data_IF_841078605604
#
_entry.id   IF_841078605604
#
_cell.length_a   1.000
_cell.length_b   1.000
_cell.length_c   1.000
_cell.angle_alpha   90.00
_cell.angle_beta   90.00
_cell.angle_gamma   90.00
#
_symmetry.space_group_name_H-M   'P 1'
#
loop_
_entity.id
_entity.type
_entity.pdbx_description
1 polymer ?
#
# COMPACT_ATOMS: atom_id res chain seq x y z
N UNK A 1 -40.97 -67.51 25.87
CA UNK A 1 -40.46 -66.88 26.37
C UNK A 1 -40.67 -66.14 25.01
N UNK A 2 -40.78 -64.57 24.74
CA UNK A 2 -40.68 -63.87 23.49
C UNK A 2 -38.95 -63.59 22.98
N UNK A 3 -38.28 -64.64 22.86
CA UNK A 3 -37.22 -64.91 21.93
C UNK A 3 -36.64 -64.09 20.66
N UNK A 4 -37.61 -63.52 20.07
CA UNK A 4 -37.57 -62.15 18.72
C UNK A 4 -37.33 -61.23 18.97
N UNK A 5 -38.12 -60.93 20.33
CA UNK A 5 -37.64 -59.45 20.48
C UNK A 5 -36.01 -58.93 20.45
N UNK A 6 -34.88 -60.06 21.71
CA UNK A 6 -33.37 -60.16 21.75
C UNK A 6 -33.06 -60.23 20.26
N UNK A 7 -33.70 -60.71 19.37
CA UNK A 7 -32.84 -61.24 18.23
C UNK A 7 -32.77 -59.47 17.16
N UNK A 8 -33.97 -59.30 17.55
CA UNK A 8 -34.25 -57.73 16.41
C UNK A 8 -33.64 -57.30 17.23
N UNK A 9 -33.16 -56.70 18.26
CA UNK A 9 -33.04 -55.65 19.22
C UNK A 9 -31.28 -55.69 19.09
N UNK A 10 -30.72 -56.61 18.81
CA UNK A 10 -29.11 -56.94 18.25
C UNK A 10 -28.90 -57.09 16.87
N UNK A 11 -29.98 -57.29 16.13
CA UNK A 11 -30.48 -57.10 14.98
C UNK A 11 -29.92 -55.42 13.99
N UNK A 12 -30.89 -54.58 14.84
CA UNK A 12 -30.89 -53.29 14.65
C UNK A 12 -29.57 -52.40 15.54
N UNK A 13 -29.05 -52.91 16.26
CA UNK A 13 -27.73 -52.13 17.00
C UNK A 13 -26.55 -53.01 16.00
N UNK A 14 -26.70 -53.92 15.38
CA UNK A 14 -25.29 -54.30 14.68
C UNK A 14 -25.41 -54.01 12.95
N UNK A 15 -26.57 -53.40 12.60
CA UNK A 15 -27.08 -53.01 11.81
C UNK A 15 -26.36 -51.32 11.35
N UNK A 16 -27.22 -50.72 12.78
CA UNK A 16 -26.66 -48.95 13.33
C UNK A 16 -25.24 -48.54 13.46
N UNK A 17 -24.36 -49.76 14.08
CA UNK A 17 -22.98 -50.02 14.60
C UNK A 17 -22.42 -49.84 13.34
N UNK A 18 -22.47 -50.73 11.92
CA UNK A 18 -22.13 -50.57 10.91
C UNK A 18 -22.26 -49.36 10.40
N UNK A 19 -23.13 -48.97 10.69
CA UNK A 19 -23.66 -47.61 9.58
C UNK A 19 -22.63 -46.47 9.80
N UNK A 20 -22.94 -46.42 11.33
CA UNK A 20 -21.71 -44.88 12.06
C UNK A 20 -20.26 -45.33 11.97
N UNK A 21 -19.95 -47.10 11.75
CA UNK A 21 -18.63 -47.39 11.72
C UNK A 21 -18.24 -46.75 10.32
N UNK A 22 -18.71 -47.11 9.36
CA UNK A 22 -18.42 -46.61 8.40
C UNK A 22 -18.39 -45.00 7.55
N UNK A 23 -19.12 -44.48 8.22
CA UNK A 23 -19.06 -43.00 8.31
C UNK A 23 -18.54 -41.88 8.69
N UNK A 24 -18.21 -42.84 9.91
CA UNK A 24 -16.54 -42.64 10.93
C UNK A 24 -15.22 -42.78 10.02
N UNK A 25 -14.62 -43.46 9.31
CA UNK A 25 -14.69 -43.94 8.46
C UNK A 25 -14.08 -43.09 7.18
N UNK A 26 -14.84 -42.62 7.06
CA UNK A 26 -14.65 -41.48 5.77
C UNK A 26 -14.88 -40.42 5.84
N UNK A 27 -14.94 -39.82 7.46
CA UNK A 27 -14.38 -37.96 7.86
C UNK A 27 -12.86 -38.49 8.51
N UNK A 28 -12.36 -39.45 8.79
CA UNK A 28 -11.26 -39.52 9.49
C UNK A 28 -9.76 -40.28 8.78
N UNK A 29 -9.86 -40.49 8.15
CA UNK A 29 -8.19 -40.51 6.98
C UNK A 29 -7.97 -39.74 5.82
N UNK A 30 -8.70 -38.76 5.28
CA UNK A 30 -7.65 -37.76 5.06
C UNK A 30 -6.93 -37.25 6.07
N UNK A 31 -5.57 -37.81 5.77
CA UNK A 31 -4.56 -36.91 6.17
C UNK A 31 -4.55 -35.71 5.93
N UNK A 32 -4.78 -34.76 6.50
CA UNK A 32 -4.89 -33.11 6.59
C UNK A 32 -3.86 -32.78 5.72
N UNK A 33 -3.20 -32.49 4.58
CA UNK A 33 -2.28 -32.31 3.50
C UNK A 33 -1.65 -30.78 5.10
N UNK A 34 -0.58 -31.40 5.82
CA UNK A 34 -0.38 -30.37 6.13
C UNK A 34 0.15 -29.26 5.22
N UNK A 35 -0.42 -28.61 4.71
CA UNK A 35 0.04 -26.90 3.90
C UNK A 35 0.67 -26.35 4.89
N UNK A 36 1.58 -26.93 5.76
CA UNK A 36 2.81 -26.35 5.96
C UNK A 36 3.53 -26.57 4.79
N UNK A 37 3.27 -25.49 3.83
CA UNK A 37 4.13 -25.09 2.33
C UNK A 37 4.19 -23.93 2.34
N UNK A 38 4.96 -22.95 3.24
CA UNK A 38 5.67 -22.15 2.57
C UNK A 38 5.58 -21.10 0.80
N UNK A 39 4.53 -20.75 0.40
CA UNK A 39 4.15 -19.63 -0.32
C UNK A 39 3.95 -18.48 0.52
N UNK A 40 5.34 -17.91 0.78
CA UNK A 40 5.51 -16.34 0.77
C UNK A 40 6.37 -16.26 -0.69
N UNK A 41 6.07 -17.11 -1.48
CA UNK A 41 6.48 -16.61 -2.88
C UNK A 41 5.39 -15.71 -3.67
N UNK A 42 4.71 -15.60 -3.51
CA UNK A 42 3.69 -13.68 -4.12
C UNK A 42 3.47 -12.72 -2.89
N UNK A 43 4.38 -13.12 -2.28
CA UNK A 43 4.72 -10.96 -1.96
C UNK A 43 5.25 -10.85 -3.23
N UNK A 44 4.36 -10.49 -4.15
CA UNK A 44 4.73 -9.76 -4.93
C UNK A 44 5.58 -8.37 -4.64
N UNK A 45 6.62 -8.14 -4.30
CA UNK A 45 7.40 -7.15 -4.33
C UNK A 45 6.75 -5.95 -4.06
N UNK A 46 6.06 -5.67 -2.80
CA UNK A 46 5.79 -4.61 -2.76
C UNK A 46 6.85 -3.27 -2.86
N UNK A 47 7.01 -3.14 -3.84
CA UNK A 47 7.92 -2.21 -3.81
C UNK A 47 7.44 -0.43 -4.40
N UNK A 48 7.20 0.25 -2.91
CA UNK A 48 6.44 1.23 -2.83
C UNK A 48 6.87 1.91 -3.94
N UNK A 49 6.07 2.78 -4.59
CA UNK A 49 6.49 3.78 -5.49
C UNK A 49 7.37 5.29 -5.21
N UNK A 50 8.35 5.70 -4.95
CA UNK A 50 9.29 6.40 -4.84
C UNK A 50 8.87 7.63 -5.29
N UNK A 51 8.19 8.84 -4.87
CA UNK A 51 8.27 10.06 -4.88
C UNK A 51 9.08 11.44 -4.38
N UNK A 52 9.27 12.14 -5.17
CA UNK A 52 10.34 13.31 -4.56
C UNK A 52 9.80 14.73 -5.15
N UNK A 53 9.82 15.53 -4.29
CA UNK A 53 9.42 17.12 -4.22
C UNK A 53 11.08 17.58 -4.70
N UNK A 54 11.13 18.43 -5.68
CA UNK A 54 12.20 19.36 -5.39
C UNK A 54 12.06 20.77 -5.78
N UNK A 55 12.25 22.04 -4.92
CA UNK A 55 11.70 22.93 -5.40
C UNK A 55 13.30 23.60 -5.14
N UNK A 56 13.65 24.56 -6.83
CA UNK A 56 15.10 25.18 -7.18
C UNK A 56 14.57 26.57 -7.40
N UNK A 57 15.36 27.65 -7.12
CA UNK A 57 15.45 28.86 -7.25
C UNK A 57 17.01 29.52 -7.60
N UNK A 58 16.76 31.21 -7.22
CA UNK A 58 18.11 31.45 -7.27
C UNK A 58 18.91 31.13 -5.78
N UNK A 59 20.14 30.65 -6.44
CA UNK A 59 21.49 30.34 -4.89
C UNK A 59 21.45 31.41 -3.78
N UNK A 60 21.25 31.32 -3.07
CA UNK A 60 21.36 31.71 -1.67
C UNK A 60 20.01 32.39 -1.20
N UNK A 61 18.65 32.25 -2.09
CA UNK A 61 17.41 32.56 -1.59
C UNK A 61 16.89 31.62 -0.78
N UNK A 62 15.83 31.90 0.33
CA UNK A 62 14.75 31.21 1.18
C UNK A 62 13.48 31.10 0.14
N UNK A 63 12.62 30.35 0.56
CA UNK A 63 11.41 29.52 -0.02
C UNK A 63 10.55 29.43 1.18
N UNK A 64 9.41 29.63 1.42
CA UNK A 64 8.58 29.11 2.10
C UNK A 64 7.60 27.62 0.96
N UNK A 65 7.32 26.68 1.84
CA UNK A 65 7.22 25.65 0.35
C UNK A 65 5.87 25.03 1.65
N UNK A 66 4.68 24.79 0.87
CA UNK A 66 3.44 23.62 0.98
C UNK A 66 3.61 22.93 0.26
N UNK A 67 3.12 21.39 0.91
CA UNK A 67 3.32 20.13 0.43
C UNK A 67 2.65 18.99 0.95
N UNK A 68 1.99 18.06 0.70
CA UNK A 68 1.46 17.31 0.15
C UNK A 68 2.16 16.30 0.93
N UNK A 69 2.16 15.49 2.07
CA UNK A 69 2.97 13.81 2.57
C UNK A 69 2.13 12.81 2.20
N UNK A 70 2.68 11.66 2.51
CA UNK A 70 2.38 10.37 1.80
C UNK A 70 0.83 10.29 2.85
N UNK A 71 0.30 10.69 4.10
CA UNK A 71 -0.65 10.78 4.15
C UNK A 71 -1.66 11.85 3.96
N UNK A 72 -1.57 12.43 2.96
CA UNK A 72 -2.38 13.77 2.72
C UNK A 72 -2.67 14.55 3.13
N UNK A 73 -1.71 14.96 3.96
CA UNK A 73 -1.61 16.21 5.33
C UNK A 73 -0.88 17.46 4.24
N UNK A 74 -1.06 18.62 4.46
CA UNK A 74 -0.76 19.82 4.16
C UNK A 74 0.87 19.56 5.11
N UNK A 75 1.79 19.93 4.94
CA UNK A 75 3.04 20.65 5.55
C UNK A 75 3.49 21.90 4.98
N UNK A 76 3.49 22.59 5.41
CA UNK A 76 4.21 24.19 5.33
C UNK A 76 5.19 24.08 6.00
N UNK A 77 6.48 25.07 5.61
CA UNK A 77 7.59 24.95 5.86
C UNK A 77 8.20 26.25 5.76
N UNK A 78 8.80 26.88 6.32
CA UNK A 78 9.49 28.45 6.00
C UNK A 78 10.53 28.65 6.03
N UNK A 79 11.16 29.83 5.20
CA UNK A 79 12.02 30.31 5.20
C UNK A 79 13.51 28.70 4.91
N UNK A 80 13.37 28.19 4.22
CA UNK A 80 13.72 26.88 3.45
C UNK A 80 14.86 27.33 2.67
N UNK A 81 16.31 27.30 2.95
CA UNK A 81 17.75 27.22 2.13
C UNK A 81 17.00 26.83 0.19
N UNK A 82 16.94 27.50 -0.15
CA UNK A 82 17.03 27.21 -1.88
C UNK A 82 18.77 25.97 -2.33
N UNK A 83 18.65 25.06 -2.75
CA UNK A 83 17.73 23.99 -3.49
C UNK A 83 17.03 22.95 -2.65
N UNK A 84 15.52 22.61 -1.93
CA UNK A 84 15.65 21.63 -1.49
C UNK A 84 14.57 20.72 -1.78
N UNK A 85 14.88 19.31 -1.49
CA UNK A 85 14.31 18.32 -2.44
C UNK A 85 13.77 17.21 -0.92
N UNK A 86 12.78 16.59 -1.06
CA UNK A 86 12.41 15.66 -0.30
C UNK A 86 11.68 14.55 -0.98
N UNK A 87 12.11 13.33 -0.15
CA UNK A 87 11.65 11.77 -1.03
C UNK A 87 10.98 11.22 -0.17
N UNK A 88 9.45 10.41 -0.24
CA UNK A 88 8.32 9.77 0.43
C UNK A 88 8.31 8.14 -0.47
N UNK A 89 7.85 7.16 0.60
CA UNK A 89 7.28 5.96 -0.17
C UNK A 89 6.31 6.05 -0.31
N UNK A 90 5.59 5.78 -1.51
CA UNK A 90 3.84 6.21 -1.60
C UNK A 90 3.86 4.17 -1.53
N UNK A 91 3.14 3.93 -0.84
CA UNK A 91 2.01 2.59 -0.43
C UNK A 91 1.42 2.41 -1.79
N UNK A 92 0.58 2.86 -2.30
CA UNK A 92 -0.50 2.93 -3.32
C UNK A 92 0.59 3.20 -4.93
N UNK A 93 -0.33 2.59 -5.68
CA UNK A 93 -0.03 2.43 -7.19
C UNK A 93 -0.23 3.92 -8.16
N UNK A 94 -1.38 4.06 -7.40
CA UNK A 94 -1.50 5.99 -7.94
C UNK A 94 -0.66 7.04 -6.62
N UNK A 95 0.51 8.12 -7.57
CA UNK A 95 0.35 8.93 -6.57
C UNK A 95 -0.04 10.37 -7.21
N UNK A 96 -0.53 11.17 -6.15
CA UNK A 96 -1.50 12.45 -5.94
C UNK A 96 -0.55 13.77 -5.33
N UNK A 97 0.14 14.71 -5.51
CA UNK A 97 0.56 15.40 -4.73
C UNK A 97 0.52 16.64 -5.56
N UNK A 98 0.88 17.76 -4.45
CA UNK A 98 0.69 18.82 -5.13
C UNK A 98 1.82 19.46 -4.33
N UNK A 99 2.72 20.60 -4.48
CA UNK A 99 3.82 21.71 -4.19
C UNK A 99 3.24 22.83 -4.36
N UNK A 100 3.62 23.57 -3.68
CA UNK A 100 3.50 25.04 -3.60
C UNK A 100 5.15 25.60 -3.16
N UNK A 101 5.79 26.24 -3.95
CA UNK A 101 6.77 27.29 -2.99
C UNK A 101 6.54 28.51 -3.54
N UNK A 102 7.15 29.54 -2.78
CA UNK A 102 7.13 31.34 -2.91
C UNK A 102 7.89 31.40 -2.11
N UNK A 103 9.37 32.07 -2.84
CA UNK A 103 10.17 33.12 -2.55
C UNK A 103 10.71 34.05 -3.34
N UNK A 104 11.55 34.49 -2.18
CA UNK A 104 11.82 36.37 -2.02
C UNK A 104 12.90 36.79 -3.55
N UNK A 105 12.63 35.32 -4.18
CA UNK A 105 14.09 35.28 -5.66
C UNK A 105 13.28 36.07 -6.97
N UNK A 106 13.72 36.15 -7.92
CA UNK A 106 13.59 36.55 -9.00
C UNK A 106 13.24 35.39 -9.96
N UNK A 107 13.65 33.91 -9.27
CA UNK A 107 13.49 32.66 -10.16
C UNK A 107 13.04 31.85 -9.22
N UNK A 108 11.74 30.81 -9.44
CA UNK A 108 11.70 29.45 -8.86
C UNK A 108 11.15 28.35 -9.47
N UNK A 109 11.71 27.41 -9.26
CA UNK A 109 10.63 26.36 -10.09
C UNK A 109 10.44 24.85 -8.78
N UNK A 110 9.33 24.77 -9.45
CA UNK A 110 8.83 23.02 -8.62
C UNK A 110 8.94 22.22 -9.48
N UNK A 111 9.50 20.80 -9.29
CA UNK A 111 9.36 19.31 -9.77
C UNK A 111 8.88 18.22 -8.99
N UNK A 112 7.85 17.36 -9.35
CA UNK A 112 7.48 16.83 -8.83
C UNK A 112 8.71 15.05 -10.20
N UNK A 113 8.77 14.03 -9.31
CA UNK A 113 9.30 13.08 -9.62
C UNK A 113 8.97 11.64 -9.08
N UNK A 114 8.46 10.57 -9.79
CA UNK A 114 7.94 9.72 -9.68
C UNK A 114 8.88 8.55 -10.04
N UNK A 115 9.21 7.97 -9.92
CA UNK A 115 9.72 6.38 -9.92
C UNK A 115 11.16 6.83 -11.25
N UNK A 116 11.86 7.71 -10.67
CA UNK A 116 12.85 8.42 -11.26
C UNK A 116 12.15 9.05 -12.63
N UNK A 117 11.45 9.93 -12.80
CA UNK A 117 10.73 10.16 -13.82
C UNK A 117 10.21 11.26 -13.53
N UNK A 118 10.07 12.44 -14.50
CA UNK A 118 9.92 13.65 -13.96
C UNK A 118 8.26 14.11 -14.30
N UNK A 119 7.00 14.11 -13.60
CA UNK A 119 5.70 13.78 -14.05
C UNK A 119 5.39 15.29 -13.93
N UNK A 120 5.73 16.09 -13.33
CA UNK A 120 5.36 17.63 -13.64
C UNK A 120 7.06 18.65 -12.73
N UNK A 121 7.19 19.31 -13.74
CA UNK A 121 7.98 20.57 -13.84
C UNK A 121 7.23 22.03 -14.19
N UNK A 122 7.77 22.76 -13.42
CA UNK A 122 6.95 23.77 -13.49
C UNK A 122 8.17 25.25 -13.20
N UNK A 123 8.76 26.39 -14.28
CA UNK A 123 9.62 27.16 -13.60
C UNK A 123 8.90 28.65 -13.71
N UNK A 124 8.85 29.68 -13.00
CA UNK A 124 8.42 30.97 -13.01
C UNK A 124 9.47 31.86 -12.62
N UNK A 125 9.50 32.86 -13.42
CA UNK A 125 10.64 33.73 -13.10
C UNK A 125 9.87 35.34 -13.24
N UNK A 126 9.49 35.87 -11.80
CA UNK A 126 9.34 36.70 -11.32
C UNK A 126 9.98 37.82 -10.05
N UNK A 127 9.75 38.51 -9.73
CA UNK A 127 10.15 39.28 -8.44
C UNK A 127 9.19 38.79 -7.39
N UNK A 128 9.36 37.97 -6.22
CA UNK A 128 8.55 37.75 -5.83
C UNK A 128 7.81 36.41 -6.48
N UNK A 129 8.96 35.24 -7.10
CA UNK A 129 8.80 34.03 -7.48
C UNK A 129 7.68 33.12 -6.64
N UNK A 130 6.79 33.01 -6.96
CA UNK A 130 5.37 31.66 -6.69
C UNK A 130 5.20 30.60 -7.84
N UNK A 131 5.45 29.25 -7.17
CA UNK A 131 4.93 28.66 -8.43
C UNK A 131 4.10 27.44 -7.77
N UNK A 132 3.33 26.78 -8.41
CA UNK A 132 2.81 25.46 -8.07
C UNK A 132 2.82 24.45 -9.28
N UNK A 133 2.97 23.51 -8.53
CA UNK A 133 3.29 21.69 -9.63
C UNK A 133 2.06 21.09 -8.89
N UNK A 134 1.38 20.59 -9.72
CA UNK A 134 0.19 19.68 -9.30
C UNK A 134 0.39 18.27 -10.44
N UNK A 135 0.54 17.51 -9.76
CA UNK A 135 0.56 15.92 -9.77
C UNK A 135 -0.91 15.42 -9.96
N UNK A 136 -1.84 15.08 -10.70
CA UNK A 136 -3.53 14.79 -10.28
C UNK A 136 -3.28 12.70 -10.47
N UNK A 137 -2.24 12.52 -10.99
CA UNK A 137 -2.05 10.92 -10.80
C UNK A 137 -1.17 10.30 -12.19
N UNK A 138 -0.45 9.55 -11.29
CA UNK A 138 0.86 8.92 -12.55
C UNK A 138 0.68 7.23 -11.68
#
# INVERSE_FOLDING_TARGET
>A
MRLWIPLLVIAVIAVGGFTVSRLHGVFGNEKRPSYADTNVSDAKSFDPKKMSYEVFGSPGNVADISYFDVNGDPLFIQKVPLPWSVKFEIGKTTAVGSIMAQGDGSSIGCRIIVDDEVKSEKVTNQTNAFTSCLLKAA
#
